data_IF_269958843585
#
_entry.id   IF_269958843585
#
_cell.length_a   1.000
_cell.length_b   1.000
_cell.length_c   1.000
_cell.angle_alpha   90.00
_cell.angle_beta   90.00
_cell.angle_gamma   90.00
#
_symmetry.space_group_name_H-M   'P 1'
#
loop_
_entity.id
_entity.type
_entity.pdbx_description
1 polymer ?
#
# COMPACT_ATOMS: atom_id res chain seq x y z
N UNK A 1 -6.44 11.98 -5.65
CA UNK A 1 -6.25 10.98 -5.28
C UNK A 1 -7.16 10.15 -5.18
N UNK A 2 -8.55 10.27 -5.07
CA UNK A 2 -9.67 9.31 -5.51
C UNK A 2 -9.60 8.35 -6.93
N UNK A 3 -9.54 9.47 -7.59
CA UNK A 3 -9.98 9.12 -9.02
C UNK A 3 -8.64 8.12 -9.34
N UNK A 4 -7.26 8.34 -8.90
CA UNK A 4 -6.14 7.81 -9.31
C UNK A 4 -6.37 6.24 -8.33
N UNK A 5 -6.53 6.10 -7.19
CA UNK A 5 -7.38 4.72 -6.51
C UNK A 5 -8.31 4.35 -6.76
N UNK A 6 -9.48 4.87 -7.73
CA UNK A 6 -10.55 4.36 -8.36
C UNK A 6 -10.13 3.44 -10.05
N UNK A 7 -8.81 4.29 -10.42
CA UNK A 7 -8.80 3.28 -11.90
C UNK A 7 -7.82 2.04 -11.56
N UNK A 8 -9.00 0.90 -12.02
CA UNK A 8 -7.59 -0.20 -11.87
C UNK A 8 -6.61 -0.33 -13.11
N UNK A 9 -6.46 0.66 -14.42
CA UNK A 9 -5.74 0.29 -15.29
C UNK A 9 -4.39 1.63 -14.34
N UNK A 10 -4.22 2.50 -13.77
CA UNK A 10 -3.47 3.25 -13.33
C UNK A 10 -2.63 2.80 -12.06
N UNK A 11 -1.50 2.04 -12.50
CA UNK A 11 -0.76 1.18 -11.66
C UNK A 11 0.17 2.52 -10.72
N UNK A 12 0.73 3.24 -11.41
CA UNK A 12 1.33 4.55 -11.09
C UNK A 12 0.83 5.88 -11.45
N UNK A 13 1.52 6.48 -10.51
CA UNK A 13 0.84 8.12 -10.36
C UNK A 13 1.84 9.17 -9.97
N UNK A 14 2.29 10.13 -11.04
CA UNK A 14 3.35 11.32 -10.11
C UNK A 14 2.79 12.53 -10.14
N UNK A 15 3.31 12.98 -8.91
CA UNK A 15 2.75 14.48 -8.45
C UNK A 15 3.17 15.42 -8.12
N UNK A 16 3.64 16.04 -8.93
CA UNK A 16 4.88 17.58 -8.69
C UNK A 16 4.21 17.89 -7.60
N UNK A 17 4.90 18.08 -6.85
CA UNK A 17 4.53 19.15 -5.53
C UNK A 17 5.86 19.76 -4.54
N UNK A 18 5.59 21.19 -3.64
CA UNK A 18 6.72 20.79 -3.36
C UNK A 18 6.74 19.88 -1.82
N UNK A 19 8.00 19.92 -0.99
CA UNK A 19 8.34 19.03 0.12
C UNK A 19 7.27 18.90 1.49
N UNK A 20 6.89 19.84 2.11
CA UNK A 20 5.45 20.24 2.49
C UNK A 20 4.48 19.23 2.12
N UNK A 21 4.09 19.35 0.77
CA UNK A 21 2.88 18.62 0.78
C UNK A 21 3.44 17.46 0.23
N UNK A 22 4.36 16.87 -0.02
CA UNK A 22 4.90 15.38 -0.68
C UNK A 22 4.87 14.90 1.04
N UNK A 23 5.00 15.36 1.93
CA UNK A 23 5.09 14.65 3.23
C UNK A 23 4.03 14.85 3.74
N UNK A 24 2.75 15.92 3.58
CA UNK A 24 1.39 15.49 3.90
C UNK A 24 0.56 14.62 3.55
N UNK A 25 1.10 14.19 2.05
CA UNK A 25 0.67 13.38 1.14
C UNK A 25 0.86 11.45 1.63
N UNK A 26 2.10 11.70 2.08
CA UNK A 26 3.04 10.58 2.76
C UNK A 26 2.41 9.91 3.81
N UNK A 27 2.11 11.20 4.61
CA UNK A 27 1.43 10.90 6.50
C UNK A 27 -0.03 10.81 5.62
N UNK A 28 -0.73 11.14 4.90
CA UNK A 28 -2.35 10.77 4.93
C UNK A 28 -2.11 8.98 3.90
N UNK A 29 -1.50 8.82 3.26
CA UNK A 29 -1.02 7.39 2.85
C UNK A 29 -0.67 6.84 4.05
N UNK A 30 0.11 6.93 5.31
CA UNK A 30 0.66 6.28 6.35
C UNK A 30 -0.52 5.78 7.00
N UNK A 31 -1.18 7.26 7.76
CA UNK A 31 -2.71 6.95 8.41
C UNK A 31 -3.79 6.09 8.47
N UNK A 32 -4.07 6.36 7.03
CA UNK A 32 -4.87 5.50 6.01
C UNK A 32 -4.70 4.39 5.53
N UNK A 33 -3.18 3.53 5.61
CA UNK A 33 -3.04 2.42 5.62
C UNK A 33 -3.27 2.29 4.22
N UNK A 34 -3.03 3.22 3.11
CA UNK A 34 -3.73 3.29 1.43
C UNK A 34 -2.64 1.65 1.05
N UNK A 35 -2.65 0.76 0.24
CA UNK A 35 -1.92 0.09 -0.53
C UNK A 35 -1.04 0.98 -1.14
N UNK A 36 -0.52 1.92 -1.19
CA UNK A 36 0.25 2.16 -2.25
C UNK A 36 1.91 2.61 -1.29
N UNK A 37 2.72 2.44 -2.72
CA UNK A 37 4.61 2.46 -1.90
C UNK A 37 4.73 3.87 -2.54
N UNK A 38 5.44 4.93 -1.60
CA UNK A 38 5.88 6.11 -1.94
C UNK A 38 7.22 6.45 -2.50
N UNK A 39 7.70 7.00 -4.02
CA UNK A 39 9.03 7.46 -4.12
C UNK A 39 9.07 8.84 -4.58
N UNK A 40 10.34 9.01 -4.28
CA UNK A 40 10.81 10.54 -4.99
C UNK A 40 11.80 10.58 -6.17
N UNK A 41 10.92 11.13 -7.24
CA UNK A 41 11.63 10.87 -8.38
C UNK A 41 12.78 12.84 -8.37
N UNK A 42 13.87 12.56 -8.39
CA UNK A 42 14.71 13.87 -7.66
C UNK A 42 15.01 13.95 -10.11
N UNK A 43 14.68 13.64 -10.29
CA UNK A 43 14.96 13.66 -11.93
C UNK A 43 14.81 15.45 -12.85
N UNK A 44 14.11 15.76 -12.11
CA UNK A 44 13.49 17.44 -12.33
C UNK A 44 13.03 18.42 -11.21
N UNK A 45 13.47 19.49 -11.03
CA UNK A 45 12.82 20.61 -9.97
C UNK A 45 11.74 21.30 -10.59
N UNK A 46 10.42 21.01 -9.79
CA UNK A 46 10.16 20.68 -8.46
C UNK A 46 10.12 18.97 -8.31
N UNK A 47 11.26 18.45 -7.28
CA UNK A 47 10.41 16.61 -7.49
C UNK A 47 9.24 16.37 -7.13
N UNK A 48 9.37 15.05 -7.68
CA UNK A 48 7.98 14.62 -8.19
C UNK A 48 7.58 13.18 -6.94
N UNK A 49 6.63 13.35 -6.40
CA UNK A 49 5.82 12.22 -5.54
C UNK A 49 5.38 10.94 -6.68
N UNK A 50 6.18 9.89 -6.53
CA UNK A 50 5.93 8.88 -7.40
C UNK A 50 5.02 7.93 -6.05
N UNK A 51 3.80 7.68 -6.74
CA UNK A 51 2.94 6.73 -6.59
C UNK A 51 2.37 5.35 -6.79
N UNK A 52 3.19 4.30 -6.44
CA UNK A 52 2.71 3.14 -6.78
C UNK A 52 1.56 2.07 -6.19
N UNK A 53 0.28 1.89 -6.78
CA UNK A 53 -0.14 1.08 -5.89
C UNK A 53 0.02 -0.49 -6.29
N UNK A 54 0.23 -0.98 -4.80
CA UNK A 54 0.28 -2.35 -5.06
C UNK A 54 -0.55 -3.41 -4.20
N UNK A 55 -0.36 -4.55 -3.93
CA UNK A 55 -1.33 -5.27 -3.48
C UNK A 55 -0.95 -6.31 -1.99
N UNK A 56 -0.05 -4.84 -1.45
CA UNK A 56 0.77 -5.14 -0.22
C UNK A 56 -0.05 -5.53 1.30
N UNK A 57 -1.08 -4.90 1.35
CA UNK A 57 -2.03 -5.39 2.55
C UNK A 57 -2.88 -6.52 2.27
N UNK A 58 -3.12 -7.31 0.70
CA UNK A 58 -4.18 -8.27 0.39
C UNK A 58 -2.89 -9.31 0.36
N UNK A 59 -1.85 -9.13 -0.14
CA UNK A 59 -0.30 -10.17 0.09
C UNK A 59 -0.33 -10.33 1.86
N UNK A 60 -0.15 -9.13 2.40
CA UNK A 60 -0.34 -9.46 3.97
C UNK A 60 -2.08 -10.52 4.74
N UNK A 61 -2.55 -9.94 4.01
CA UNK A 61 -4.27 -10.51 4.72
C UNK A 61 -3.80 -11.93 4.44
N UNK A 62 -3.60 -12.54 2.55
CA UNK A 62 -3.81 -13.56 2.15
C UNK A 62 -2.19 -14.71 3.09
N UNK A 63 -1.45 -13.66 3.47
CA UNK A 63 -0.47 -14.60 4.68
C UNK A 63 -0.87 -14.67 6.27
N UNK A 64 -1.59 -14.26 6.44
CA UNK A 64 -2.22 -14.06 7.87
C UNK A 64 -3.56 -15.32 7.26
N UNK A 65 -4.05 -15.22 6.41
CA UNK A 65 -5.17 -16.33 6.14
C UNK A 65 -4.32 -17.70 6.00
N UNK A 66 -2.92 -18.13 5.72
CA UNK A 66 -2.48 -19.21 5.00
C UNK A 66 -1.70 -19.58 6.45
N UNK A 67 -1.27 -18.42 7.88
CA UNK A 67 -0.97 -19.09 8.68
C UNK A 67 -2.07 -19.27 9.45
N UNK A 68 -3.19 -18.46 9.46
CA UNK A 68 -4.65 -19.93 10.35
C UNK A 68 -4.75 -20.81 9.88
N UNK A 69 -5.12 -21.32 8.37
CA UNK A 69 -5.02 -22.04 7.94
C UNK A 69 -3.87 -23.51 8.73
N UNK A 70 -2.76 -22.94 8.79
CA UNK A 70 -1.45 -23.64 8.93
C UNK A 70 -1.96 -24.24 10.74
N UNK A 71 -2.41 -22.99 11.34
CA UNK A 71 -2.23 -23.23 12.88
C UNK A 71 -3.87 -24.26 12.73
N UNK A 72 -4.41 -23.88 12.07
CA UNK A 72 -6.14 -24.20 12.74
C UNK A 72 -5.73 -25.77 12.20
N UNK A 73 -5.03 -25.95 11.38
CA UNK A 73 -4.32 -27.71 10.59
C UNK A 73 -3.28 -28.36 11.84
N UNK A 74 -2.90 -27.50 12.63
CA UNK A 74 -2.16 -28.35 13.67
C UNK A 74 -3.02 -28.43 15.18
N UNK A 75 -3.56 -27.78 15.33
CA UNK A 75 -4.77 -27.67 16.30
C UNK A 75 -5.03 -29.75 16.30
N UNK A 76 -4.71 -30.06 17.78
CA UNK A 76 -5.51 -31.60 18.38
C UNK A 76 -6.68 -31.35 17.65
N UNK A 77 -7.20 -33.00 17.28
CA UNK A 77 -9.04 -33.09 17.13
C UNK A 77 -9.77 -33.08 18.63
N UNK A 78 -9.58 -31.97 19.13
CA UNK A 78 -10.74 -32.60 20.09
C UNK A 78 -12.20 -33.34 19.99
N UNK A 79 -11.22 -34.41 20.56
CA UNK A 79 -12.25 -36.09 20.58
C UNK A 79 -13.03 -36.25 21.83
N UNK A 80 -14.19 -35.85 21.45
CA UNK A 80 -15.58 -35.61 22.57
C UNK A 80 -15.65 -37.75 22.85
#
# INVERSE_FOLDING_TARGET
MQIFLASPTQETTRIAAREDRRQHLIDVIRSKKLDVTTGIEKTSSPHKLVLTKTTASHDRELKEYHNDIKLLASLPKIEG
#
